data_IF_633612729058
#
_entry.id   IF_633612729058
#
_cell.length_a   1.000
_cell.length_b   1.000
_cell.length_c   1.000
_cell.angle_alpha   90.00
_cell.angle_beta   90.00
_cell.angle_gamma   90.00
#
_symmetry.space_group_name_H-M   'P 1'
#
loop_
_entity.id
_entity.type
_entity.pdbx_description
1 polymer ?
#
# COMPACT_ATOMS: atom_id res chain seq x y z
N UNK A 1 14.43 10.88 -6.17
CA UNK A 1 14.67 9.38 -6.99
C UNK A 1 14.25 8.63 -5.51
N UNK A 2 14.22 8.71 -4.57
CA UNK A 2 13.87 7.55 -3.77
C UNK A 2 12.34 7.34 -3.72
N UNK A 3 11.73 8.56 -3.52
CA UNK A 3 9.92 8.44 -3.37
C UNK A 3 9.39 7.54 -4.97
N UNK A 4 10.10 7.71 -6.02
CA UNK A 4 9.93 7.10 -7.28
C UNK A 4 9.59 5.30 -6.83
N UNK A 5 10.45 4.88 -6.03
CA UNK A 5 10.57 3.66 -5.64
C UNK A 5 9.44 3.40 -4.62
N UNK A 6 8.63 4.54 -4.20
CA UNK A 6 7.76 4.56 -2.86
C UNK A 6 6.40 4.30 -4.29
N UNK A 7 6.26 4.95 -4.52
CA UNK A 7 5.21 4.83 -5.63
C UNK A 7 4.97 3.88 -6.55
N UNK A 8 6.26 3.65 -7.38
CA UNK A 8 6.42 2.57 -7.88
C UNK A 8 5.82 1.21 -7.82
N UNK A 9 6.11 1.07 -6.05
CA UNK A 9 5.79 -0.23 -5.28
C UNK A 9 4.44 -0.39 -5.23
N UNK A 10 3.64 0.86 -4.47
CA UNK A 10 2.09 1.18 -4.59
C UNK A 10 1.53 0.91 -5.66
N UNK A 11 2.06 1.46 -7.18
CA UNK A 11 1.29 1.15 -8.09
C UNK A 11 1.30 -0.29 -8.91
N UNK A 12 2.45 -0.98 -8.62
CA UNK A 12 2.45 -2.35 -9.03
C UNK A 12 1.25 -3.45 -8.43
N UNK A 13 1.31 -3.74 -7.17
CA UNK A 13 0.44 -3.68 -6.26
C UNK A 13 -1.21 -3.62 -6.50
N UNK A 14 -1.36 -2.53 -6.66
CA UNK A 14 -2.96 -1.76 -7.09
C UNK A 14 -3.15 -2.20 -8.72
N UNK A 15 -2.02 -2.58 -9.89
CA UNK A 15 -2.05 -2.61 -11.05
C UNK A 15 -2.14 -4.21 -10.66
N UNK A 16 -1.35 -5.00 -10.32
CA UNK A 16 -1.82 -6.44 -9.88
C UNK A 16 -3.33 -6.74 -9.65
N UNK A 17 -3.38 -6.11 -8.43
CA UNK A 17 -4.81 -6.51 -8.09
C UNK A 17 -6.17 -6.09 -9.28
N UNK A 18 -5.87 -4.91 -9.84
CA UNK A 18 -6.88 -4.60 -10.76
C UNK A 18 -6.73 -5.83 -12.00
N UNK A 19 -5.09 -6.64 -12.50
CA UNK A 19 -5.19 -7.70 -13.48
C UNK A 19 -6.00 -9.09 -12.86
N UNK A 20 -5.70 -9.26 -11.66
CA UNK A 20 -6.42 -10.59 -11.08
C UNK A 20 -7.74 -10.30 -10.51
N UNK A 21 -8.09 -9.27 -10.20
CA UNK A 21 -9.50 -9.16 -9.15
C UNK A 21 -10.53 -8.63 -9.80
N UNK A 22 -10.27 -7.68 -10.65
CA UNK A 22 -11.38 -6.63 -11.32
C UNK A 22 -11.57 -6.58 -13.05
N UNK A 23 -12.24 -7.69 -13.23
CA UNK A 23 -12.63 -8.16 -14.80
C UNK A 23 -13.77 -7.14 -15.36
N UNK A 24 -14.25 -6.12 -14.54
CA UNK A 24 -14.94 -5.06 -15.18
C UNK A 24 -15.02 -3.92 -13.83
N UNK A 25 -14.55 -2.90 -14.08
CA UNK A 25 -13.92 -1.75 -13.32
C UNK A 25 -15.51 -0.88 -13.32
N UNK A 26 -16.08 -0.83 -11.94
CA UNK A 26 -17.50 0.18 -12.09
C UNK A 26 -17.13 1.54 -11.65
N UNK A 27 -18.02 2.06 -11.68
CA UNK A 27 -17.81 3.95 -11.38
C UNK A 27 -17.32 4.21 -9.92
N UNK A 28 -17.71 3.74 -9.40
CA UNK A 28 -17.33 3.36 -8.00
C UNK A 28 -15.66 3.13 -7.44
N UNK A 29 -14.85 2.20 -8.55
CA UNK A 29 -14.27 1.64 -8.44
C UNK A 29 -12.66 2.53 -9.03
N UNK A 30 -13.04 3.49 -9.85
CA UNK A 30 -13.09 4.46 -10.40
C UNK A 30 -12.70 5.67 -9.59
N UNK A 31 -13.26 5.75 -9.33
CA UNK A 31 -13.25 7.33 -7.77
C UNK A 31 -12.27 6.87 -6.80
N UNK A 32 -12.15 5.55 -6.22
CA UNK A 32 -11.25 4.93 -5.08
C UNK A 32 -10.11 5.01 -5.81
N UNK A 33 -9.65 5.04 -7.35
CA UNK A 33 -8.24 4.55 -7.60
C UNK A 33 -8.03 6.25 -8.30
N UNK A 34 -9.12 7.00 -8.34
CA UNK A 34 -8.48 8.51 -8.80
C UNK A 34 -7.92 8.98 -7.56
N UNK A 35 -8.89 9.33 -6.55
CA UNK A 35 -8.42 9.27 -4.57
C UNK A 35 -6.99 8.26 -4.29
N UNK A 36 -7.12 7.88 -4.77
CA UNK A 36 -5.63 6.52 -4.27
C UNK A 36 -4.72 7.51 -5.19
N UNK A 37 -4.73 7.19 -5.93
CA UNK A 37 -3.81 8.36 -7.41
C UNK A 37 -3.31 9.77 -6.47
N UNK A 38 -4.26 10.49 -6.54
CA UNK A 38 -4.11 11.61 -5.72
C UNK A 38 -3.55 11.44 -4.23
N UNK A 39 -3.41 11.09 -3.34
CA UNK A 39 -2.86 10.74 -2.50
C UNK A 39 -0.88 10.10 -2.82
N UNK A 40 -1.06 9.23 -3.35
CA UNK A 40 -0.18 8.92 -3.83
C UNK A 40 0.57 10.10 -4.62
N UNK A 41 0.07 10.61 -5.32
CA UNK A 41 1.08 12.02 -6.02
C UNK A 41 1.66 12.89 -4.55
N UNK A 42 0.99 12.94 -3.67
CA UNK A 42 1.43 13.65 -2.45
C UNK A 42 2.38 12.78 -1.87
N UNK A 43 2.82 11.31 -2.33
CA UNK A 43 4.22 10.50 -1.83
C UNK A 43 5.46 11.69 -2.11
N UNK A 44 5.99 12.20 -3.06
CA UNK A 44 6.85 12.93 -3.38
C UNK A 44 7.29 14.01 -2.76
N UNK A 45 6.17 14.59 -2.53
CA UNK A 45 6.02 15.87 -1.71
C UNK A 45 6.30 16.19 -0.72
N UNK A 46 5.90 15.27 -0.07
CA UNK A 46 6.37 14.49 1.76
C UNK A 46 7.66 13.72 1.70
N UNK A 47 8.55 13.13 1.14
CA UNK A 47 9.41 12.44 0.92
C UNK A 47 10.34 13.78 0.56
N UNK A 48 9.93 14.89 -0.27
CA UNK A 48 11.18 16.29 -0.06
C UNK A 48 10.94 16.98 1.12
N UNK A 49 9.69 16.69 1.65
CA UNK A 49 9.61 18.01 2.92
C UNK A 49 10.57 17.27 4.36
N UNK A 50 9.78 15.59 4.37
CA UNK A 50 11.03 14.87 5.47
C UNK A 50 12.39 14.96 5.38
N UNK A 51 13.06 15.21 4.40
CA UNK A 51 14.33 14.79 3.44
C UNK A 51 15.09 16.56 3.75
N UNK A 52 14.03 17.49 3.56
CA UNK A 52 14.64 19.01 3.88
C UNK A 52 14.73 19.30 5.22
N UNK A 53 13.66 18.81 5.96
CA UNK A 53 13.30 19.75 7.45
C UNK A 53 12.90 18.39 8.42
N UNK A 54 14.07 17.44 8.97
CA UNK A 54 14.03 15.93 9.34
C UNK A 54 13.64 16.36 11.15
N UNK A 55 11.94 17.08 11.03
CA UNK A 55 11.06 17.35 12.20
C UNK A 55 10.02 16.03 12.38
N UNK A 56 9.97 15.99 13.88
CA UNK A 56 9.12 15.05 14.40
C UNK A 56 7.66 15.45 13.64
N UNK A 57 7.33 16.63 13.31
CA UNK A 57 6.30 17.01 12.30
C UNK A 57 6.25 16.26 10.81
N UNK A 58 7.46 16.43 10.13
CA UNK A 58 7.58 15.97 9.13
C UNK A 58 7.14 14.51 8.76
N UNK A 59 7.75 13.19 9.50
CA UNK A 59 8.28 12.41 9.98
C UNK A 59 5.92 11.88 10.53
N UNK A 60 5.75 12.43 11.23
CA UNK A 60 4.06 11.94 11.55
C UNK A 60 3.04 12.62 10.21
N UNK A 61 3.73 13.52 9.39
CA UNK A 61 2.96 13.98 7.98
C UNK A 61 2.69 12.64 6.93
N UNK A 62 4.03 12.26 6.88
CA UNK A 62 4.46 11.57 6.05
C UNK A 62 3.92 10.27 6.27
N UNK A 63 3.26 9.98 7.66
CA UNK A 63 3.19 8.43 8.13
C UNK A 63 1.59 8.61 7.96
N UNK A 64 0.95 9.74 7.98
CA UNK A 64 -0.17 10.68 7.75
C UNK A 64 -0.67 9.88 6.30
N UNK A 65 -0.14 10.61 5.52
CA UNK A 65 -0.29 10.62 4.24
C UNK A 65 0.16 8.90 3.63
N UNK A 66 1.07 8.33 3.93
CA UNK A 66 1.13 7.05 3.49
C UNK A 66 0.35 6.12 4.47
N UNK A 67 -0.48 6.04 5.02
CA UNK A 67 -1.98 5.35 6.04
C UNK A 67 -2.73 5.82 5.10
N UNK A 68 -3.45 7.17 4.71
CA UNK A 68 -3.87 7.37 3.39
C UNK A 68 -4.29 6.63 2.43
N UNK A 69 -3.17 6.64 1.82
CA UNK A 69 -2.56 5.65 0.10
C UNK A 69 -3.21 4.47 0.36
N UNK A 70 -2.40 3.69 1.75
CA UNK A 70 -3.02 2.22 2.26
C UNK A 70 -4.30 1.96 2.01
N UNK A 71 -5.51 2.95 2.97
CA UNK A 71 -6.57 2.84 3.02
C UNK A 71 -7.29 3.22 1.53
N UNK A 72 -7.21 3.67 0.90
CA UNK A 72 -7.62 4.15 -0.55
C UNK A 72 -7.21 2.65 -1.23
N UNK A 73 -6.13 2.10 -1.43
CA UNK A 73 -5.63 0.75 -1.98
C UNK A 73 -6.55 -0.04 -1.72
N UNK A 74 -6.80 -0.43 -0.18
CA UNK A 74 -7.82 -1.20 0.43
C UNK A 74 -9.41 -0.81 -0.34
N UNK A 75 -9.41 0.11 -0.42
CA UNK A 75 -10.99 0.84 -0.59
C UNK A 75 -11.00 0.08 -1.97
N UNK A 76 -9.95 0.84 -3.15
CA UNK A 76 -10.28 0.45 -4.67
C UNK A 76 -10.28 -1.59 -4.52
N UNK A 77 -9.31 -2.59 -3.83
CA UNK A 77 -9.30 -3.38 -3.57
C UNK A 77 -10.72 -4.27 -3.14
N UNK A 78 -11.76 -3.73 -1.99
CA UNK A 78 -12.51 -4.35 -1.95
C UNK A 78 -13.82 -4.22 -2.92
N UNK A 79 -13.27 -2.67 -3.00
CA UNK A 79 -14.72 -1.92 -4.65
C UNK A 79 -15.06 -2.95 -5.52
N UNK A 80 -13.39 -2.90 -6.16
CA UNK A 80 -13.11 -3.83 -7.53
C UNK A 80 -13.61 -5.31 -7.20
N UNK A 81 -13.19 -5.92 -6.41
CA UNK A 81 -13.62 -7.45 -6.24
C UNK A 81 -15.36 -7.70 -6.01
N UNK A 82 -15.60 -6.60 -5.23
CA UNK A 82 -17.44 -6.47 -4.88
C UNK A 82 -18.16 -6.46 -6.39
N UNK A 83 -17.19 -5.53 -7.69
CA UNK A 83 -17.82 -5.40 -9.03
C UNK A 83 -17.72 -6.66 -10.26
N UNK A 84 -16.47 -7.17 -9.45
CA UNK A 84 -16.19 -8.36 -10.45
C UNK A 84 -16.52 -10.01 -10.10
N UNK A 85 -17.10 -9.87 -8.69
CA UNK A 85 -17.51 -11.35 -8.27
C UNK A 85 -18.95 -11.33 -7.59
N UNK A 86 -19.77 -11.45 -8.07
CA UNK A 86 -21.10 -11.32 -7.43
C UNK A 86 -21.03 -12.72 -6.81
N UNK A 87 -20.49 -13.99 -7.71
CA UNK A 87 -20.93 -15.56 -7.47
C UNK A 87 -19.99 -16.36 -6.09
N UNK A 88 -19.15 -15.82 -5.55
CA UNK A 88 -17.82 -16.52 -4.81
C UNK A 88 -18.18 -15.82 -3.32
N UNK A 89 -19.10 -15.71 -2.68
CA UNK A 89 -18.86 -15.28 -1.45
C UNK A 89 -18.07 -15.73 0.12
N UNK A 90 -17.51 -16.79 -0.59
CA UNK A 90 -16.44 -17.47 0.18
C UNK A 90 -15.20 -16.96 0.10
N UNK A 91 -14.99 -17.14 -1.13
CA UNK A 91 -13.66 -16.10 -1.34
C UNK A 91 -13.63 -14.85 -0.71
N UNK A 92 -14.85 -14.07 -0.80
CA UNK A 92 -14.55 -12.24 -0.43
C UNK A 92 -14.40 -12.41 1.02
N UNK A 93 -15.04 -13.44 1.90
CA UNK A 93 -14.25 -13.19 3.31
C UNK A 93 -13.27 -13.86 3.53
N UNK A 94 -12.55 -14.79 3.24
CA UNK A 94 -11.08 -15.31 2.59
C UNK A 94 -10.50 -14.09 2.67
N UNK A 95 -10.84 -13.58 1.57
CA UNK A 95 -9.76 -12.33 0.79
C UNK A 95 -10.08 -11.04 1.75
N UNK A 96 -11.11 -10.73 2.23
CA UNK A 96 -11.17 -9.95 3.17
C UNK A 96 -10.41 -10.17 4.08
N UNK A 97 -10.54 -11.24 5.44
CA UNK A 97 -9.51 -10.97 5.86
C UNK A 97 -8.21 -11.12 6.40
N UNK A 98 -7.65 -11.77 4.88
CA UNK A 98 -6.35 -11.60 4.21
C UNK A 98 -5.96 -10.33 4.28
N UNK A 99 -6.55 -9.08 3.57
CA UNK A 99 -6.36 -7.56 3.39
C UNK A 99 -6.80 -7.27 4.57
N UNK A 100 -7.38 -7.53 5.37
CA UNK A 100 -7.35 -7.06 6.97
C UNK A 100 -6.01 -7.43 7.59
N UNK A 101 -5.97 -8.79 7.73
CA UNK A 101 -4.39 -8.87 8.41
C UNK A 101 -3.59 -7.96 7.69
N UNK A 102 -3.05 -7.98 6.52
CA UNK A 102 -2.07 -6.78 6.10
C UNK A 102 -2.58 -5.52 6.28
N UNK A 103 -3.77 -5.18 6.28
CA UNK A 103 -4.01 -3.96 6.52
C UNK A 103 -3.52 -3.75 8.21
N UNK A 104 -4.42 -4.38 9.02
CA UNK A 104 -3.81 -4.39 10.70
C UNK A 104 -1.54 -4.56 10.27
N UNK A 105 -1.48 -5.39 10.24
CA UNK A 105 0.28 -5.47 10.01
C UNK A 105 0.78 -4.39 9.40
N UNK A 106 0.46 -3.67 8.18
CA UNK A 106 1.05 -2.63 7.33
C UNK A 106 0.83 -1.18 8.58
N UNK A 107 -0.40 -1.31 9.25
CA UNK A 107 -1.02 -0.25 10.19
C UNK A 107 -0.02 -0.50 11.25
N UNK A 108 0.01 -1.26 12.10
CA UNK A 108 1.29 -1.40 13.21
C UNK A 108 2.69 -1.37 12.70
N UNK A 109 3.09 -1.44 11.79
CA UNK A 109 4.35 -1.27 11.14
C UNK A 109 4.47 0.46 10.77
N UNK A 110 3.33 1.11 10.66
CA UNK A 110 3.51 2.38 10.61
C UNK A 110 3.53 2.84 11.98
N UNK A 111 3.02 2.40 12.70
CA UNK A 111 2.82 3.19 14.04
C UNK A 111 3.87 3.02 14.93
N UNK A 112 4.55 1.97 14.82
CA UNK A 112 6.29 1.48 14.87
C UNK A 112 7.15 2.60 14.44
N UNK A 113 7.08 2.86 13.23
CA UNK A 113 7.79 3.83 12.84
C UNK A 113 7.31 4.92 13.23
N UNK A 114 6.50 5.75 13.41
CA UNK A 114 6.34 6.66 14.43
C UNK A 114 6.32 6.83 15.47
N UNK A 115 6.73 5.59 16.44
CA UNK A 115 7.25 5.24 17.52
C UNK A 115 8.86 5.88 17.93
N UNK A 116 9.32 5.04 16.68
CA UNK A 116 10.96 4.90 16.49
C UNK A 116 11.37 6.59 15.90
N UNK A 117 10.50 6.92 15.12
CA UNK A 117 10.46 8.67 15.00
C UNK A 117 10.34 10.01 16.06
N UNK A 118 9.71 9.46 16.99
CA UNK A 118 9.96 10.17 18.12
C UNK A 118 11.15 9.70 19.42
N UNK A 119 11.91 9.12 18.95
CA UNK A 119 12.93 8.68 19.51
C UNK A 119 14.67 9.75 18.53
N UNK A 120 14.56 8.96 17.53
CA UNK A 120 15.37 9.36 16.50
C UNK A 120 14.39 9.36 14.93
N UNK A 121 14.45 10.79 14.40
CA UNK A 121 13.44 11.18 13.51
C UNK A 121 14.35 10.28 11.92
N UNK A 122 16.08 10.33 12.22
CA UNK A 122 16.98 9.88 11.03
C UNK A 122 16.52 8.15 10.75
N UNK A 123 16.27 7.51 11.73
CA UNK A 123 16.03 6.16 11.55
C UNK A 123 14.55 5.71 10.87
N UNK A 124 13.56 6.27 11.46
CA UNK A 124 11.92 6.44 11.06
C UNK A 124 12.25 6.90 9.03
N UNK A 125 12.58 7.90 8.91
CA UNK A 125 12.89 8.42 7.95
C UNK A 125 13.62 6.95 6.33
N UNK A 126 14.85 6.66 6.96
CA UNK A 126 15.26 5.37 6.64
C UNK A 126 14.58 4.29 5.99
N UNK A 127 13.98 3.83 7.55
CA UNK A 127 12.74 2.91 7.30
C UNK A 127 12.04 2.77 6.77
N UNK A 128 11.07 3.94 6.70
CA UNK A 128 9.79 4.43 5.76
C UNK A 128 10.16 4.17 3.97
N UNK A 129 11.71 4.60 3.78
CA UNK A 129 12.19 4.88 2.18
C UNK A 129 12.66 3.40 1.74
N UNK A 130 13.18 2.80 2.70
CA UNK A 130 13.92 1.81 2.42
C UNK A 130 12.91 0.04 2.58
N UNK A 131 11.61 0.17 3.15
CA UNK A 131 10.94 -0.92 3.60
C UNK A 131 9.96 -1.13 2.08
N UNK A 132 9.37 -0.10 1.65
CA UNK A 132 9.08 -0.07 -0.04
C UNK A 132 10.49 -0.33 -1.18
N UNK A 133 11.54 0.15 -0.77
CA UNK A 133 12.10 -0.82 -1.82
C UNK A 133 12.37 -2.30 -1.74
N UNK A 134 13.28 -2.37 -0.57
CA UNK A 134 13.44 -4.07 -0.49
C UNK A 134 12.28 -4.82 -1.18
N UNK A 135 10.75 -3.92 -0.72
CA UNK A 135 9.72 -5.01 -1.12
C UNK A 135 9.30 -4.62 -2.69
N UNK A 136 9.74 -3.98 -3.13
CA UNK A 136 9.80 -3.83 -4.67
C UNK A 136 10.65 -4.34 -5.14
N UNK A 137 11.55 -4.33 -4.63
CA UNK A 137 13.08 -5.25 -5.32
C UNK A 137 13.43 -7.11 -5.38
N UNK A 138 12.57 -7.20 -4.09
CA UNK A 138 11.91 -8.61 -3.54
C UNK A 138 11.33 -9.25 -4.24
N UNK A 139 11.46 -10.61 -5.03
CA UNK A 139 10.53 -11.26 -5.69
C UNK A 139 9.36 -11.77 -4.57
N UNK A 140 8.36 -11.18 -5.44
CA UNK A 140 7.14 -12.08 -4.18
C UNK A 140 6.98 -13.50 -4.53
N UNK A 141 7.29 -14.44 -3.50
CA UNK A 141 7.34 -15.61 -3.82
C UNK A 141 5.61 -16.34 -3.64
N UNK A 142 4.74 -15.41 -4.06
CA UNK A 142 3.53 -15.74 -4.04
C UNK A 142 3.60 -16.91 -5.51
N UNK A 143 4.56 -16.36 -6.41
CA UNK A 143 4.45 -17.08 -7.63
C UNK A 143 5.46 -18.53 -7.81
N UNK A 144 5.79 -18.98 -6.54
CA UNK A 144 6.14 -20.22 -5.74
C UNK A 144 4.99 -21.00 -5.62
N UNK A 145 3.70 -20.85 -5.24
CA UNK A 145 2.44 -21.75 -4.76
C UNK A 145 1.31 -22.12 -5.56
N UNK A 146 1.35 -21.29 -6.51
CA UNK A 146 1.02 -21.63 -8.29
C UNK A 146 1.26 -22.84 -8.65
N UNK A 147 2.74 -22.91 -8.30
CA UNK A 147 3.77 -24.19 -8.58
C UNK A 147 3.73 -25.43 -8.18
N UNK A 148 3.18 -25.32 -7.23
CA UNK A 148 3.09 -26.52 -5.95
C UNK A 148 1.46 -26.76 -5.71
N UNK A 149 0.99 -26.74 -6.26
CA UNK A 149 -0.48 -27.34 -6.40
C UNK A 149 -0.80 -27.90 -7.49
N UNK A 150 0.15 -28.37 -8.60
CA UNK A 150 0.02 -29.19 -9.87
C UNK A 150 0.47 -30.10 -9.86
N UNK A 151 1.66 -30.91 -9.08
CA UNK A 151 1.75 -32.04 -8.59
C UNK A 151 1.17 -32.80 -7.57
#
# INVERSE_FOLDING_TARGET
MISFFVVANFWYEIHYTFSFHIMRAGKMTMVCDFAFLANLSLIPVMTKWIMGDLSVLSVVCYGIVYFLVQIFELATEIVGMRSSLPHIKTFRKFWGRFSWLRFIWLFLLNLVFILISFVQPRLGMILYLAFPIINFVMPDNRNQRTRKGDK
#
